data_IF_482241146030
#
_entry.id   IF_482241146030
#
_cell.length_a   1.000
_cell.length_b   1.000
_cell.length_c   1.000
_cell.angle_alpha   90.00
_cell.angle_beta   90.00
_cell.angle_gamma   90.00
#
_symmetry.space_group_name_H-M   'P 1'
#
loop_
_entity.id
_entity.type
_entity.pdbx_description
1 polymer ?
#
# COMPACT_ATOMS: atom_id res chain seq x y z
N UNK A 1 -6.52 -5.94 26.70
CA UNK A 1 -5.08 -5.22 26.64
C UNK A 1 -5.35 -4.28 27.17
N UNK A 2 -4.28 -3.27 27.89
CA UNK A 2 -4.24 -1.96 28.82
C UNK A 2 -3.76 -1.13 27.87
N UNK A 3 -4.87 0.16 27.54
CA UNK A 3 -4.41 1.36 26.67
C UNK A 3 -3.07 2.01 27.55
N UNK A 4 -2.04 2.42 26.87
CA UNK A 4 -1.14 3.42 27.31
C UNK A 4 -1.86 4.49 27.89
N UNK A 5 -1.30 5.34 28.92
CA UNK A 5 -1.51 6.70 29.32
C UNK A 5 -1.75 7.57 28.43
N UNK A 6 -2.01 8.45 28.42
CA UNK A 6 -2.05 9.96 27.59
C UNK A 6 -0.45 10.44 27.59
N UNK A 7 0.12 10.62 28.40
CA UNK A 7 1.27 11.22 28.27
C UNK A 7 2.23 9.75 27.47
N UNK A 8 1.78 8.53 27.42
CA UNK A 8 2.82 7.54 26.38
C UNK A 8 2.23 7.66 25.38
N UNK A 9 0.74 7.52 25.08
CA UNK A 9 0.30 7.65 23.87
C UNK A 9 0.68 9.08 23.27
N UNK A 10 0.78 10.28 23.44
CA UNK A 10 1.69 11.37 22.68
C UNK A 10 2.83 10.90 22.62
N UNK A 11 3.88 10.67 23.96
CA UNK A 11 5.10 10.30 23.57
C UNK A 11 5.12 9.34 22.10
N UNK A 12 4.49 8.37 21.97
CA UNK A 12 5.06 7.46 21.41
C UNK A 12 4.22 7.85 20.16
N UNK A 13 3.39 8.99 19.44
CA UNK A 13 3.39 9.03 18.16
C UNK A 13 3.82 10.50 18.17
N UNK A 14 3.77 11.43 18.84
CA UNK A 14 4.87 12.50 18.39
C UNK A 14 6.20 12.54 18.08
N UNK A 15 7.03 11.75 18.83
CA UNK A 15 8.38 11.41 19.00
C UNK A 15 8.31 10.68 17.76
N UNK A 16 7.90 9.53 17.44
CA UNK A 16 7.53 8.45 16.05
C UNK A 16 7.36 9.43 14.57
N UNK A 17 6.61 10.69 14.97
CA UNK A 17 6.35 11.77 13.93
C UNK A 17 7.81 12.45 13.49
N UNK A 18 8.21 12.86 15.12
CA UNK A 18 9.58 13.93 14.73
C UNK A 18 10.79 13.14 14.53
N UNK A 19 10.82 12.07 14.77
CA UNK A 19 11.61 10.90 14.32
C UNK A 19 11.56 10.69 12.49
N UNK A 20 10.61 10.78 11.48
CA UNK A 20 10.28 10.46 10.73
C UNK A 20 10.49 11.73 9.58
N UNK A 21 10.29 13.26 10.30
CA UNK A 21 10.21 14.57 9.81
C UNK A 21 11.99 14.81 9.93
N UNK A 22 12.41 14.11 11.06
CA UNK A 22 14.15 14.16 10.86
C UNK A 22 14.93 13.36 10.05
N UNK A 23 14.32 12.24 9.91
CA UNK A 23 15.25 10.99 9.11
C UNK A 23 14.49 11.31 7.85
N UNK A 24 13.78 11.90 7.55
CA UNK A 24 13.17 12.26 5.56
C UNK A 24 13.22 13.59 5.22
N UNK A 25 13.55 14.12 6.48
CA UNK A 25 14.49 15.67 5.94
C UNK A 25 15.63 15.66 5.94
N UNK A 26 16.65 14.62 6.73
CA UNK A 26 18.09 14.50 6.70
C UNK A 26 18.47 13.62 5.39
N UNK A 27 18.04 12.80 5.15
CA UNK A 27 17.95 11.85 3.53
C UNK A 27 17.54 12.67 2.57
N UNK A 28 16.41 14.36 2.67
CA UNK A 28 15.92 14.66 1.42
C UNK A 28 17.19 15.55 1.50
N UNK A 29 18.34 15.92 2.73
CA UNK A 29 19.01 16.98 2.89
C UNK A 29 20.14 16.42 2.04
N UNK A 30 20.45 15.15 2.10
CA UNK A 30 21.77 14.83 1.65
C UNK A 30 21.94 13.73 0.10
N UNK A 31 20.65 13.94 -0.42
CA UNK A 31 20.08 13.42 -1.64
C UNK A 31 19.81 14.78 -2.37
N UNK A 32 19.75 15.40 -2.07
CA UNK A 32 19.57 16.73 -2.90
C UNK A 32 19.96 17.19 -4.15
N UNK A 33 21.65 16.48 -4.19
CA UNK A 33 22.12 16.98 -5.66
C UNK A 33 21.94 15.42 -6.47
N UNK A 34 21.61 14.14 -6.58
CA UNK A 34 21.64 13.07 -6.99
C UNK A 34 20.21 13.38 -8.51
N UNK A 35 20.79 13.02 -9.64
CA UNK A 35 20.20 13.07 -10.74
C UNK A 35 18.68 11.79 -10.82
N UNK A 36 17.59 12.53 -11.28
CA UNK A 36 16.55 11.94 -10.97
C UNK A 36 16.30 10.21 -11.84
N UNK A 37 17.10 10.28 -12.43
CA UNK A 37 17.41 8.77 -13.48
C UNK A 37 17.67 7.46 -12.59
N UNK A 38 17.75 7.00 -12.08
CA UNK A 38 17.90 5.42 -11.30
C UNK A 38 17.09 4.30 -12.00
N UNK A 39 17.30 3.56 -12.80
CA UNK A 39 16.52 2.41 -13.27
C UNK A 39 16.89 1.22 -12.29
N UNK A 40 15.33 0.49 -11.63
CA UNK A 40 15.30 -0.46 -10.37
C UNK A 40 15.12 -1.96 -10.82
N UNK A 41 16.39 -2.55 -10.50
CA UNK A 41 16.65 -3.69 -10.31
C UNK A 41 15.46 -4.22 -9.91
N UNK A 42 15.60 -5.60 -10.28
CA UNK A 42 14.12 -6.49 -9.87
C UNK A 42 13.48 -6.64 -8.30
N UNK A 43 14.76 -6.23 -7.17
CA UNK A 43 14.10 -6.77 -5.60
C UNK A 43 13.78 -5.41 -5.72
N UNK A 44 14.63 -4.24 -5.29
CA UNK A 44 14.46 -3.05 -4.77
C UNK A 44 12.77 -2.61 -5.64
N UNK A 45 12.48 -2.93 -6.96
CA UNK A 45 11.42 -2.96 -7.50
C UNK A 45 9.88 -3.65 -6.96
N UNK A 46 10.24 -5.38 -6.01
CA UNK A 46 9.29 -6.17 -5.79
C UNK A 46 9.31 -5.44 -4.43
N UNK A 47 9.81 -5.12 -3.60
CA UNK A 47 9.95 -3.97 -2.56
C UNK A 47 8.84 -2.98 -2.69
N UNK A 48 8.90 -2.13 -3.66
CA UNK A 48 8.00 -0.84 -3.72
C UNK A 48 6.33 -1.45 -4.17
N UNK A 49 6.40 -2.33 -5.56
CA UNK A 49 5.14 -3.29 -5.65
C UNK A 49 4.67 -3.13 -4.03
N UNK A 50 5.14 -4.31 -3.25
CA UNK A 50 4.93 -4.16 -1.86
C UNK A 50 4.86 -3.19 -0.86
N UNK A 51 5.42 -2.18 -0.98
CA UNK A 51 5.37 -0.89 0.07
C UNK A 51 4.10 -0.22 -0.88
N UNK A 52 4.22 0.17 -2.16
CA UNK A 52 3.27 0.84 -2.31
C UNK A 52 1.92 0.53 -2.44
N UNK A 53 1.66 -1.54 -2.32
CA UNK A 53 0.49 -1.66 -1.87
C UNK A 53 -0.13 -1.94 -0.85
N UNK A 54 0.96 -2.13 0.44
CA UNK A 54 0.74 -2.06 1.89
C UNK A 54 0.20 -0.96 2.36
N UNK A 55 -1.21 -0.32 2.04
CA UNK A 55 -1.96 0.79 2.96
C UNK A 55 -2.33 0.22 4.40
N UNK A 56 -2.09 1.17 5.85
CA UNK A 56 -3.01 1.04 6.81
C UNK A 56 -4.30 -0.12 6.23
N UNK A 57 -5.17 0.32 5.37
CA UNK A 57 -5.99 -0.07 5.22
C UNK A 57 -6.43 -2.13 4.86
N UNK A 58 -5.19 -2.35 4.46
CA UNK A 58 -4.98 -3.64 3.86
C UNK A 58 -4.84 -4.67 5.71
N UNK A 59 -3.98 -3.55 6.25
CA UNK A 59 -3.69 -4.52 7.71
C UNK A 59 -4.99 -4.30 8.88
N UNK A 60 -6.22 -3.94 8.43
CA UNK A 60 -6.78 -3.83 9.03
C UNK A 60 -8.18 -5.43 8.33
N UNK A 61 -8.64 -4.64 7.06
CA UNK A 61 -9.04 -5.51 6.02
C UNK A 61 -8.63 -7.07 5.76
N UNK A 62 -7.75 -7.79 6.08
CA UNK A 62 -7.10 -8.80 6.24
C UNK A 62 -8.20 -9.18 7.62
N UNK A 63 -7.32 -9.17 8.75
CA UNK A 63 -7.57 -9.30 10.25
C UNK A 63 -9.47 -9.35 10.07
N UNK A 64 -9.94 -8.21 9.57
CA UNK A 64 -11.67 -8.33 9.65
C UNK A 64 -12.57 -9.28 8.81
N UNK A 65 -11.64 -9.16 7.63
CA UNK A 65 -12.63 -10.45 6.59
C UNK A 65 -12.25 -11.51 7.11
N UNK A 66 -11.23 -12.09 7.87
CA UNK A 66 -10.55 -13.19 8.64
C UNK A 66 -12.18 -13.37 9.45
N UNK A 67 -12.78 -12.75 10.40
CA UNK A 67 -13.40 -12.88 11.19
C UNK A 67 -15.33 -13.02 10.65
N UNK A 68 -15.10 -12.64 9.73
CA UNK A 68 -16.69 -12.22 9.06
C UNK A 68 -16.68 -13.71 8.23
N UNK A 69 -15.37 -13.87 7.55
CA UNK A 69 -15.41 -14.97 6.11
C UNK A 69 -14.75 -16.23 6.28
N UNK A 70 -13.73 -16.41 7.00
CA UNK A 70 -13.08 -17.44 7.41
C UNK A 70 -11.76 -17.64 6.67
N UNK A 71 -11.18 -18.37 6.90
CA UNK A 71 -10.28 -18.84 5.76
C UNK A 71 -9.79 -18.77 4.42
N UNK A 72 -11.29 -19.02 3.90
CA UNK A 72 -11.63 -18.74 2.31
C UNK A 72 -11.71 -17.83 2.10
N UNK A 73 -12.20 -16.22 2.70
CA UNK A 73 -12.29 -15.54 1.86
C UNK A 73 -11.02 -14.58 1.96
N UNK A 74 -10.65 -14.84 2.92
CA UNK A 74 -9.21 -14.62 3.64
C UNK A 74 -7.78 -14.80 2.21
N UNK A 75 -7.85 -15.90 1.92
CA UNK A 75 -7.07 -17.06 0.74
C UNK A 75 -8.03 -16.48 -0.28
N UNK A 76 -8.91 -16.00 -0.89
CA UNK A 76 -9.72 -15.22 -1.73
C UNK A 76 -9.11 -13.76 -2.31
N UNK A 77 -9.32 -13.57 -1.12
CA UNK A 77 -8.92 -11.47 -1.40
C UNK A 77 -7.22 -11.68 -1.13
N UNK A 78 -6.62 -12.38 -0.30
CA UNK A 78 -4.59 -12.57 -0.92
C UNK A 78 -4.74 -12.71 -2.23
N UNK A 79 -5.45 -13.36 -2.88
CA UNK A 79 -5.10 -14.17 -4.18
C UNK A 79 -5.79 -13.07 -4.83
N UNK A 80 -6.58 -12.63 -5.24
CA UNK A 80 -7.55 -11.41 -5.72
C UNK A 80 -6.69 -10.15 -5.92
N UNK A 81 -5.77 -9.44 -4.71
CA UNK A 81 -4.93 -8.50 -4.50
C UNK A 81 -3.54 -8.96 -5.13
N UNK A 82 -3.09 -9.99 -5.39
CA UNK A 82 -1.58 -10.51 -5.95
C UNK A 82 -1.48 -10.49 -7.40
N UNK A 83 -2.51 -11.92 -7.83
CA UNK A 83 -2.90 -11.88 -9.50
C UNK A 83 -2.97 -10.44 -10.17
N UNK A 84 -3.96 -9.83 -9.92
CA UNK A 84 -4.13 -8.89 -10.71
C UNK A 84 -2.77 -7.82 -11.26
N UNK A 85 -1.67 -7.33 -10.38
CA UNK A 85 -0.37 -7.28 -10.17
C UNK A 85 0.23 -7.63 -11.27
N UNK A 86 0.24 -9.05 -11.44
CA UNK A 86 0.86 -9.91 -12.94
C UNK A 86 0.55 -9.37 -14.02
N UNK A 87 -0.47 -8.33 -14.65
CA UNK A 87 -0.81 -7.91 -15.40
C UNK A 87 0.33 -7.06 -16.34
N UNK A 88 0.89 -6.65 -14.86
CA UNK A 88 1.73 -4.70 -15.07
C UNK A 88 3.32 -5.67 -15.70
N UNK A 89 3.33 -6.67 -15.32
CA UNK A 89 4.97 -7.61 -16.09
C UNK A 89 4.41 -7.93 -17.47
N UNK A 90 3.05 -8.04 -17.96
CA UNK A 90 2.89 -8.23 -19.42
C UNK A 90 2.44 -7.19 -19.93
N UNK A 91 1.39 -6.02 -19.41
CA UNK A 91 1.04 -4.58 -19.97
C UNK A 91 2.42 -3.39 -19.86
N UNK A 92 3.09 -3.43 -19.44
CA UNK A 92 4.05 -2.83 -19.16
C UNK A 92 4.91 -2.77 -20.12
N UNK A 93 5.89 -3.67 -20.24
CA UNK A 93 6.60 -3.59 -21.64
C UNK A 93 5.83 -3.38 -22.61
N UNK A 94 4.87 -3.97 -23.30
CA UNK A 94 4.12 -3.28 -24.36
C UNK A 94 3.54 -1.86 -24.40
N UNK A 95 3.19 -1.51 -22.71
CA UNK A 95 3.01 0.24 -23.45
C UNK A 95 4.59 0.80 -23.67
N UNK A 96 5.43 0.70 -22.95
CA UNK A 96 6.65 1.04 -23.11
C UNK A 96 7.55 1.21 -24.47
N UNK A 97 6.99 -0.04 -25.18
CA UNK A 97 7.58 0.17 -26.96
C UNK A 97 6.46 0.80 -27.79
N UNK A 98 5.74 1.27 -27.23
CA UNK A 98 4.34 1.76 -27.87
C UNK A 98 4.47 3.46 -27.78
N UNK A 99 5.14 3.73 -26.58
CA UNK A 99 5.17 5.24 -25.96
C UNK A 99 5.94 5.49 -24.92
N UNK A 100 7.97 5.11 -25.67
CA UNK A 100 9.17 5.41 -25.23
C UNK A 100 9.26 6.65 -24.22
N UNK A 101 8.16 7.73 -24.39
CA UNK A 101 8.49 9.13 -23.82
C UNK A 101 7.63 9.20 -22.88
N UNK A 102 6.35 8.18 -22.91
CA UNK A 102 5.53 8.30 -21.84
C UNK A 102 5.46 7.80 -20.67
N UNK A 103 5.85 8.69 -19.36
CA UNK A 103 5.96 7.66 -18.19
C UNK A 103 4.85 7.15 -17.59
N UNK A 104 3.42 7.24 -18.10
CA UNK A 104 2.18 7.31 -17.64
C UNK A 104 1.30 6.44 -18.40
N UNK A 105 0.39 5.17 -18.36
CA UNK A 105 -0.59 5.55 -18.89
C UNK A 105 -1.67 6.61 -19.66
N UNK A 106 -1.57 7.45 -18.90
CA UNK A 106 -2.59 8.50 -18.99
C UNK A 106 -1.58 9.42 -20.41
N UNK A 107 -0.43 9.59 -20.74
CA UNK A 107 0.19 9.93 -21.85
C UNK A 107 -0.02 8.32 -23.22
N UNK A 108 0.06 7.17 -22.89
CA UNK A 108 -0.05 6.14 -23.96
C UNK A 108 -1.64 6.77 -24.67
N UNK A 109 -2.94 6.96 -23.21
CA UNK A 109 -4.54 7.15 -23.74
C UNK A 109 -4.02 8.17 -24.25
N UNK A 110 -3.06 9.05 -24.45
CA UNK A 110 -3.28 10.53 -25.07
C UNK A 110 -3.15 10.07 -26.86
N UNK A 111 -1.73 9.70 -26.70
CA UNK A 111 -1.40 9.20 -28.14
C UNK A 111 -2.20 8.21 -29.27
N UNK A 112 -3.26 7.23 -28.34
CA UNK A 112 -3.90 6.24 -28.98
C UNK A 112 -5.30 6.15 -29.21
N UNK A 113 -5.91 7.54 -27.92
CA UNK A 113 -7.22 7.45 -28.04
C UNK A 113 -7.81 9.22 -28.20
N UNK A 114 -6.69 10.25 -27.73
CA UNK A 114 -6.80 11.70 -27.56
C UNK A 114 -7.10 12.41 -26.52
N UNK A 115 -7.29 13.03 -26.46
CA UNK A 115 -7.00 14.29 -25.34
C UNK A 115 -8.75 13.87 -24.52
N UNK A 116 -9.76 14.06 -25.05
CA UNK A 116 -10.67 13.64 -24.32
C UNK A 116 -10.86 12.19 -23.41
N UNK A 117 -9.88 11.17 -23.96
CA UNK A 117 -9.92 9.66 -23.45
C UNK A 117 -9.22 10.18 -22.15
N UNK A 118 -7.74 10.60 -22.15
CA UNK A 118 -6.68 11.32 -21.42
C UNK A 118 -7.20 12.00 -20.10
N UNK A 119 -8.01 13.21 -20.49
CA UNK A 119 -8.47 13.92 -19.33
C UNK A 119 -9.65 13.01 -18.44
N UNK A 120 -10.54 11.85 -18.90
CA UNK A 120 -11.53 11.28 -18.58
C UNK A 120 -10.43 10.14 -17.66
N UNK A 121 -9.24 9.49 -18.35
CA UNK A 121 -8.72 8.71 -17.46
C UNK A 121 -7.81 9.21 -16.08
N UNK A 122 -7.43 10.79 -16.51
CA UNK A 122 -6.75 11.27 -15.32
C UNK A 122 -8.20 12.05 -14.18
N UNK A 123 -9.24 11.88 -14.54
CA UNK A 123 -9.89 12.42 -13.63
C UNK A 123 -10.68 11.61 -12.48
N UNK A 124 -10.10 9.80 -13.47
CA UNK A 124 -11.04 8.82 -12.90
C UNK A 124 -9.59 8.05 -11.93
N UNK A 125 -8.35 8.53 -12.40
CA UNK A 125 -7.17 8.45 -11.44
C UNK A 125 -7.32 9.48 -10.31
N UNK A 126 -7.46 10.56 -10.24
CA UNK A 126 -7.96 11.70 -9.05
C UNK A 126 -8.92 11.60 -8.46
N UNK A 127 -9.94 11.13 -8.72
CA UNK A 127 -10.72 10.23 -7.75
C UNK A 127 -10.43 9.13 -6.78
N UNK A 128 -9.96 7.97 -7.43
CA UNK A 128 -9.47 7.18 -6.99
C UNK A 128 -8.41 7.44 -6.28
N UNK A 129 -7.19 8.28 -6.14
CA UNK A 129 -6.17 8.90 -5.29
C UNK A 129 -6.91 9.25 -4.25
N UNK A 130 -8.18 10.24 -4.57
CA UNK A 130 -8.60 10.42 -3.41
C UNK A 130 -9.39 9.55 -2.37
N UNK A 131 -10.34 8.59 -3.13
CA UNK A 131 -10.68 7.85 -2.65
C UNK A 131 -9.70 6.94 -1.39
N UNK A 132 -8.59 6.58 -1.64
CA UNK A 132 -7.65 5.93 -1.39
C UNK A 132 -6.90 6.51 0.12
N UNK A 133 -6.46 8.02 -0.42
CA UNK A 133 -5.85 9.02 0.71
C UNK A 133 -7.23 9.06 1.76
N UNK A 134 -8.84 9.38 1.47
CA UNK A 134 -9.90 9.65 2.79
C UNK A 134 -9.79 7.65 3.48
N UNK A 135 -9.56 7.04 2.93
CA UNK A 135 -9.13 5.62 3.16
C UNK A 135 -8.02 5.03 4.24
N UNK A 136 -7.13 5.61 4.11
CA UNK A 136 -6.19 5.67 4.49
C UNK A 136 -6.09 6.41 6.16
N UNK A 137 -6.42 7.84 5.68
CA UNK A 137 -6.56 8.79 6.70
C UNK A 137 -7.13 8.18 8.17
N UNK A 138 -8.38 7.84 7.38
CA UNK A 138 -9.98 7.43 8.51
C UNK A 138 -9.50 5.68 8.73
N UNK A 139 -8.45 5.02 8.43
CA UNK A 139 -8.02 3.82 8.97
C UNK A 139 -6.92 4.30 9.65
N UNK A 140 -6.14 5.12 9.99
CA UNK A 140 -5.40 5.92 10.87
C UNK A 140 -6.23 6.39 12.25
N UNK A 141 -7.19 7.43 11.78
CA UNK A 141 -7.70 7.72 13.25
C UNK A 141 -8.54 6.42 14.03
N UNK A 142 -8.85 5.53 13.35
CA UNK A 142 -9.40 4.66 14.06
C UNK A 142 -8.60 3.65 14.90
N UNK A 143 -7.41 3.68 13.96
CA UNK A 143 -5.99 2.59 14.99
C UNK A 143 -6.00 4.09 15.99
N UNK A 144 -5.75 5.00 16.06
CA UNK A 144 -5.31 5.94 16.79
C UNK A 144 -6.51 5.65 18.34
N UNK A 145 -8.16 5.81 17.81
CA UNK A 145 -8.76 5.87 18.64
C UNK A 145 -9.32 4.57 19.21
N UNK A 146 -8.82 3.50 18.81
CA UNK A 146 -8.95 1.95 18.91
C UNK A 146 -7.93 1.75 20.34
N UNK A 147 -6.57 1.91 19.96
CA UNK A 147 -5.66 1.50 20.51
C UNK A 147 -4.90 2.59 21.77
N UNK A 148 -5.29 4.14 21.43
CA UNK A 148 -5.16 5.14 22.74
C UNK A 148 -6.09 5.97 23.50
N UNK A 149 -5.84 6.59 24.22
CA UNK A 149 -6.90 7.66 24.80
C UNK A 149 -7.05 8.94 23.75
N UNK A 150 -7.07 9.32 22.81
CA UNK A 150 -6.77 10.38 22.25
C UNK A 150 -7.71 10.45 21.06
N UNK A 151 -7.65 11.60 20.75
CA UNK A 151 -8.79 11.52 19.47
C UNK A 151 -7.87 12.01 18.18
N UNK A 152 -8.38 11.07 17.55
CA UNK A 152 -7.31 10.18 15.98
C UNK A 152 -7.63 12.28 14.80
N UNK A 153 -8.56 12.93 15.05
CA UNK A 153 -8.07 13.80 14.38
C UNK A 153 -7.40 15.02 14.49
N UNK A 154 -6.57 15.28 15.62
CA UNK A 154 -5.48 16.03 15.44
C UNK A 154 -3.98 15.34 14.89
N UNK A 155 -3.87 13.69 15.42
CA UNK A 155 -3.23 12.83 15.23
C UNK A 155 -2.98 13.16 13.61
N UNK A 156 -4.08 12.79 12.72
CA UNK A 156 -4.27 12.35 11.74
C UNK A 156 -3.67 13.80 10.84
N UNK A 157 -4.31 15.34 11.19
CA UNK A 157 -3.65 16.10 11.25
C UNK A 157 -1.93 17.00 10.61
N UNK A 158 -1.83 16.33 12.05
CA UNK A 158 -0.34 16.49 12.12
C UNK A 158 0.57 15.34 10.96
N UNK A 159 0.13 14.17 10.97
CA UNK A 159 0.83 13.63 9.97
C UNK A 159 0.75 13.86 8.50
N UNK A 160 -0.51 14.59 8.29
CA UNK A 160 -0.53 15.18 6.63
C UNK A 160 0.54 16.16 6.88
N UNK A 161 0.55 17.44 7.64
CA UNK A 161 1.26 18.17 7.79
C UNK A 161 2.67 17.90 7.22
N UNK A 162 3.17 16.62 8.73
CA UNK A 162 4.58 15.97 8.40
C UNK A 162 4.87 15.44 7.35
N UNK A 163 3.84 14.85 6.83
CA UNK A 163 4.70 13.93 5.60
C UNK A 163 4.28 14.58 4.20
N UNK A 164 3.84 16.11 3.97
CA UNK A 164 4.03 17.15 2.95
C UNK A 164 4.90 17.93 3.23
N UNK A 165 6.09 17.93 3.90
CA UNK A 165 6.67 18.71 4.85
C UNK A 165 8.20 17.80 3.70
N UNK A 166 8.26 16.59 4.21
CA UNK A 166 9.36 16.06 3.72
C UNK A 166 9.13 15.34 2.29
N UNK A 167 8.14 15.32 1.88
CA UNK A 167 7.88 14.75 1.01
C UNK A 167 7.91 15.93 -0.84
N UNK A 168 7.25 17.12 0.15
CA UNK A 168 7.60 18.16 -0.43
C UNK A 168 9.55 18.98 -0.87
N UNK A 169 10.28 18.58 -0.04
CA UNK A 169 11.86 18.71 0.16
C UNK A 169 12.35 17.69 -0.59
N UNK A 170 11.56 16.44 -0.62
CA UNK A 170 12.56 14.90 -1.32
C UNK A 170 12.09 14.53 -2.62
N UNK A 171 10.78 15.24 -2.83
CA UNK A 171 10.67 14.54 -4.05
C UNK A 171 10.80 13.23 -4.73
N UNK A 172 10.67 11.94 -5.68
CA UNK A 172 10.04 10.87 -5.74
C UNK A 172 11.30 10.20 -5.39
N UNK A 173 12.54 10.27 -5.67
CA UNK A 173 13.96 9.85 -5.11
C UNK A 173 13.56 9.16 -3.71
N UNK A 174 13.27 10.43 -2.73
CA UNK A 174 13.45 10.68 -1.41
C UNK A 174 12.09 9.68 -0.47
N UNK A 175 10.72 10.06 -1.11
CA UNK A 175 9.73 8.96 -1.25
C UNK A 175 9.97 7.46 -0.73
N UNK A 176 10.52 7.22 -2.11
CA UNK A 176 10.99 5.93 -2.08
C UNK A 176 12.10 5.09 -1.10
N UNK A 177 12.99 5.86 -0.89
CA UNK A 177 13.81 5.60 -0.02
C UNK A 177 13.26 5.40 1.69
N UNK A 178 11.98 6.14 1.60
CA UNK A 178 11.48 6.24 2.71
C UNK A 178 10.46 4.73 2.80
N UNK A 179 9.94 5.02 1.83
CA UNK A 179 8.84 3.45 1.38
C UNK A 179 9.66 2.39 1.90
N UNK A 180 10.69 2.32 1.58
CA UNK A 180 11.81 1.11 1.48
C UNK A 180 11.51 0.38 2.96
N UNK A 181 12.25 1.75 3.87
CA UNK A 181 12.15 1.45 5.12
C UNK A 181 10.91 1.10 6.05
N UNK A 182 10.37 2.01 5.50
CA UNK A 182 8.83 1.47 6.18
C UNK A 182 8.12 0.04 6.08
N UNK A 183 8.32 0.18 4.64
CA UNK A 183 7.90 -1.63 3.96
C UNK A 183 8.12 -2.72 4.59
N UNK A 184 9.74 -2.67 5.53
CA UNK A 184 10.77 -3.53 5.47
C UNK A 184 10.70 -3.58 7.20
N UNK A 185 10.03 -2.14 7.84
CA UNK A 185 9.83 -2.07 9.33
C UNK A 185 8.39 -3.04 9.51
N UNK A 186 7.14 -3.01 8.86
CA UNK A 186 5.93 -3.51 8.58
C UNK A 186 6.16 -4.60 8.55
N UNK A 187 6.81 -5.29 7.40
CA UNK A 187 7.47 -7.17 7.37
C UNK A 187 7.84 -7.02 8.67
N UNK A 188 8.71 -6.91 9.16
CA UNK A 188 9.49 -6.99 10.58
C UNK A 188 7.97 -7.11 11.34
N UNK A 189 7.42 -6.51 11.67
CA UNK A 189 6.23 -6.10 12.69
C UNK A 189 5.47 -7.47 12.74
N UNK A 190 5.04 -7.85 11.16
CA UNK A 190 4.16 -8.89 10.53
C UNK A 190 4.95 -10.00 11.22
N UNK A 191 6.19 -10.50 11.10
CA UNK A 191 6.76 -11.40 11.17
C UNK A 191 7.20 -11.65 12.93
N UNK A 192 7.08 -10.37 13.37
CA UNK A 192 7.03 -10.44 14.67
C UNK A 192 5.59 -10.69 15.71
N UNK A 193 4.84 -10.41 14.93
CA UNK A 193 3.56 -10.55 15.40
C UNK A 193 2.82 -12.16 15.41
N UNK A 194 3.60 -12.49 13.96
CA UNK A 194 3.18 -14.14 13.77
C UNK A 194 3.68 -15.45 14.77
N UNK A 195 5.06 -14.56 14.88
CA UNK A 195 5.72 -15.48 16.02
C UNK A 195 4.87 -15.38 17.32
N UNK A 196 4.49 -14.35 17.65
CA UNK A 196 4.00 -13.91 19.33
C UNK A 196 2.64 -14.67 18.93
N UNK A 197 1.92 -14.65 18.44
CA UNK A 197 0.63 -15.56 18.00
C UNK A 197 0.80 -16.82 18.37
N UNK A 198 1.89 -17.32 17.07
CA UNK A 198 1.92 -18.93 17.22
C UNK A 198 2.73 -19.65 18.92
N UNK A 199 3.20 -18.64 19.31
CA UNK A 199 3.77 -18.83 20.94
C UNK A 199 3.16 -18.54 22.10
N UNK A 200 2.44 -17.56 21.96
CA UNK A 200 1.24 -17.08 23.16
C UNK A 200 -0.14 -17.14 22.98
N UNK A 201 -0.35 -17.72 22.28
CA UNK A 201 -1.99 -18.41 21.50
C UNK A 201 -1.75 -19.86 22.21
N UNK A 202 -2.92 -20.00 23.30
CA UNK A 202 -3.35 -21.25 23.32
C UNK A 202 -4.15 -20.63 22.39
N UNK A 203 -4.27 -22.11 21.71
CA UNK A 203 -5.27 -22.58 20.54
C UNK A 203 -6.22 -23.88 21.24
N UNK A 204 -7.41 -23.34 21.33
CA UNK A 204 -8.40 -24.32 21.93
C UNK A 204 -9.05 -24.79 20.67
N UNK A 205 -8.40 -25.94 20.53
CA UNK A 205 -8.58 -26.76 19.09
C UNK A 205 -10.08 -27.51 18.96
N UNK A 206 -10.82 -27.20 19.86
CA UNK A 206 -12.43 -27.86 19.93
C UNK A 206 -13.57 -26.60 19.17
N UNK A 207 -12.67 -25.46 18.95
CA UNK A 207 -13.47 -24.42 18.53
C UNK A 207 -13.34 -24.73 17.02
N UNK A 208 -12.31 -25.17 16.96
CA UNK A 208 -12.11 -25.19 15.33
C UNK A 208 -12.95 -25.75 14.04
N UNK A 209 -14.25 -26.31 14.53
CA UNK A 209 -15.28 -27.07 14.13
C UNK A 209 -16.42 -25.97 14.09
N UNK A 210 -16.70 -26.43 15.42
CA UNK A 210 -17.53 -24.97 16.24
C UNK A 210 -17.62 -23.55 15.40
N UNK A 211 -16.51 -23.05 15.28
CA UNK A 211 -16.45 -21.61 14.75
C UNK A 211 -16.90 -21.59 13.10
N UNK A 212 -17.16 -22.97 12.55
CA UNK A 212 -17.38 -22.41 10.81
C UNK A 212 -16.48 -21.53 10.24
N UNK A 213 -15.01 -21.16 10.57
CA UNK A 213 -14.15 -20.30 10.03
C UNK A 213 -13.37 -21.33 8.93
N UNK A 214 -13.84 -22.32 8.96
CA UNK A 214 -12.84 -23.15 8.04
C UNK A 214 -14.11 -23.53 6.66
N UNK A 215 -15.54 -23.80 7.34
CA UNK A 215 -16.69 -23.65 6.57
C UNK A 215 -16.67 -22.91 5.44
N UNK A 216 -17.01 -22.95 3.86
CA UNK A 216 -17.14 -22.45 3.22
C UNK A 216 -18.34 -21.22 2.99
N UNK A 217 -18.17 -20.17 2.70
CA UNK A 217 -19.13 -19.23 3.36
C UNK A 217 -19.78 -18.10 1.96
N UNK A 218 -21.11 -18.20 1.90
CA UNK A 218 -21.60 -17.24 0.37
C UNK A 218 -20.86 -16.23 0.46
N UNK A 219 -20.47 -15.28 1.34
CA UNK A 219 -19.57 -14.04 0.66
C UNK A 219 -18.06 -14.54 0.03
N UNK A 220 -17.79 -15.16 0.99
CA UNK A 220 -16.12 -16.15 -0.05
C UNK A 220 -16.17 -16.33 -0.93
N UNK A 221 -17.29 -17.08 -1.51
CA UNK A 221 -17.92 -16.90 -3.28
C UNK A 221 -17.91 -15.99 -3.91
N UNK A 222 -18.66 -14.69 -3.21
CA UNK A 222 -18.88 -13.94 -4.76
C UNK A 222 -18.11 -12.69 -4.28
N UNK A 223 -17.17 -12.56 -3.24
CA UNK A 223 -15.83 -12.01 -3.14
C UNK A 223 -14.75 -12.67 -4.85
N UNK A 224 -14.54 -14.32 -4.55
CA UNK A 224 -13.90 -14.86 -5.74
C UNK A 224 -14.34 -13.80 -7.05
N UNK A 225 -15.44 -13.78 -7.42
CA UNK A 225 -15.71 -12.51 -8.66
C UNK A 225 -15.44 -11.38 -7.96
N UNK A 226 -15.94 -10.56 -7.57
CA UNK A 226 -15.84 -9.17 -7.10
C UNK A 226 -14.46 -8.85 -7.03
N UNK A 227 -14.05 -9.18 -6.23
CA UNK A 227 -12.18 -8.65 -5.72
C UNK A 227 -11.46 -8.54 -6.90
N UNK A 228 -11.28 -9.75 -7.66
CA UNK A 228 -10.38 -9.44 -8.83
C UNK A 228 -10.46 -8.70 -10.01
N UNK A 229 -11.84 -8.41 -10.28
CA UNK A 229 -12.27 -7.61 -11.23
C UNK A 229 -12.68 -6.12 -10.63
N UNK A 230 -12.34 -5.84 -9.30
CA UNK A 230 -12.38 -4.53 -8.59
C UNK A 230 -11.19 -4.04 -8.70
N UNK A 231 -10.48 -5.29 -7.92
CA UNK A 231 -8.98 -4.74 -7.47
C UNK A 231 -8.03 -4.14 -8.79
N UNK A 232 -8.46 -5.70 -9.94
CA UNK A 232 -7.61 -5.22 -11.56
C UNK A 232 -8.02 -3.99 -11.80
N UNK A 233 -9.56 -3.03 -12.14
CA UNK A 233 -9.58 -1.96 -12.70
C UNK A 233 -9.39 -1.06 -11.80
N UNK A 234 -9.29 -1.16 -10.56
CA UNK A 234 -8.95 -0.03 -10.02
C UNK A 234 -7.39 0.31 -9.77
N UNK A 235 -6.44 -1.00 -10.11
CA UNK A 235 -4.83 -0.92 -9.90
C UNK A 235 -4.49 -0.36 -11.55
N UNK A 236 -4.99 -0.26 -12.66
CA UNK A 236 -5.32 0.44 -13.40
C UNK A 236 -5.06 2.32 -13.49
N UNK A 237 -6.04 2.48 -12.94
CA UNK A 237 -6.23 4.04 -11.96
C UNK A 237 -5.43 4.51 -11.15
N UNK A 238 -4.32 3.60 -10.47
CA UNK A 238 -3.32 3.65 -9.78
C UNK A 238 -2.14 4.20 -10.14
N UNK A 239 -1.50 5.38 -10.66
CA UNK A 239 -0.47 6.20 -11.46
C UNK A 239 0.69 5.47 -10.85
N UNK A 240 0.30 5.46 -9.74
CA UNK A 240 1.58 5.13 -8.96
C UNK A 240 2.24 3.12 -9.50
N UNK A 241 1.82 2.29 -9.65
CA UNK A 241 2.24 1.62 -10.15
C UNK A 241 2.75 1.25 -11.56
N UNK A 242 1.91 2.08 -12.24
CA UNK A 242 3.04 2.74 -13.53
C UNK A 242 3.46 3.33 -13.39
N UNK A 243 3.89 4.07 -12.87
CA UNK A 243 5.39 5.21 -12.74
C UNK A 243 6.56 4.11 -12.05
N UNK A 244 6.15 3.06 -11.43
CA UNK A 244 7.45 1.95 -11.18
C UNK A 244 7.52 0.86 -12.35
N UNK A 245 6.28 0.46 -12.88
CA UNK A 245 6.20 -0.35 -14.11
C UNK A 245 7.50 0.40 -15.29
N UNK A 246 7.00 1.74 -15.52
CA UNK A 246 8.05 2.65 -16.27
C UNK A 246 9.48 3.15 -15.40
N UNK A 247 9.76 2.51 -14.49
CA UNK A 247 10.90 2.67 -14.04
C UNK A 247 11.88 1.61 -13.64
N UNK A 248 11.31 0.14 -14.01
CA UNK A 248 11.88 -0.97 -13.31
C UNK A 248 13.11 -0.49 -14.92
N UNK A 249 14.77 -1.09 -15.01
CA UNK A 249 15.70 -1.37 -15.83
C UNK A 249 15.33 -1.98 -17.25
N UNK A 250 14.83 -3.48 -17.00
CA UNK A 250 14.64 -4.25 -18.14
C UNK A 250 13.13 -5.15 -17.72
N UNK A 251 13.16 -5.48 -18.75
CA UNK A 251 11.47 -6.18 -19.18
C UNK A 251 11.41 -7.40 -18.29
N UNK A 252 13.10 -7.91 -18.06
CA UNK A 252 13.28 -9.19 -16.89
C UNK A 252 13.10 -9.00 -15.97
N UNK A 253 13.75 -7.40 -15.27
CA UNK A 253 13.24 -6.74 -13.90
C UNK A 253 12.07 -6.73 -13.26
N UNK A 254 11.03 -6.23 -14.54
CA UNK A 254 10.12 -6.43 -14.08
C UNK A 254 8.67 -7.44 -13.97
N UNK A 255 9.20 -8.29 -14.67
CA UNK A 255 8.61 -9.86 -15.00
C UNK A 255 8.83 -10.16 -13.00
N UNK A 256 10.37 -10.00 -12.88
CA UNK A 256 10.89 -10.96 -11.65
C UNK A 256 10.24 -10.08 -10.67
N UNK A 257 10.00 -8.36 -10.48
CA UNK A 257 9.57 -7.60 -9.68
C UNK A 257 8.24 -7.62 -8.98
N UNK A 258 7.45 -8.02 -10.35
CA UNK A 258 6.15 -7.90 -10.07
C UNK A 258 5.44 -9.53 -9.74
#
# INVERSE_FOLDING_TARGET
MGQPSFAASNAIIYVTYGLFLITGTAIAWKFRNQSKGEFLSAFPLALNFIASALGSGILFSYPELATITGVQGVVVYALSSSLPLLIFAVLGPIIRRKTPEGFVLTAWTRQRYGTIAMLYLSFMTLVTLFLYMVAELSAIGQVVNALTSLDGLPVMIVQCVITTIYTSLGGFKISFITDNLQGAMVVCLIIIVAITMGVKTEIDTSLIDTSGLLKPTLLGWQLLYILPICILTNDFFLSGFWLRTFASKTDRDLRIGV
#
